data_IF_152056845938
#
_entry.id   IF_152056845938
#
_cell.length_a   1.000
_cell.length_b   1.000
_cell.length_c   1.000
_cell.angle_alpha   90.00
_cell.angle_beta   90.00
_cell.angle_gamma   90.00
#
_symmetry.space_group_name_H-M   'P 1'
#
loop_
_entity.id
_entity.type
_entity.pdbx_description
1 polymer ?
#
# COMPACT_ATOMS: atom_id res chain seq x y z
N UNK A 1 -35.79 -16.45 -52.37
CA UNK A 1 -35.16 -17.53 -51.25
C UNK A 1 -34.45 -16.99 -50.37
N UNK A 2 -34.93 -16.72 -49.21
CA UNK A 2 -34.60 -16.04 -48.03
C UNK A 2 -33.33 -17.55 -47.43
N UNK A 3 -32.17 -17.13 -47.20
CA UNK A 3 -32.07 -17.76 -45.69
C UNK A 3 -30.88 -17.33 -45.49
N UNK A 4 -30.78 -16.46 -44.37
CA UNK A 4 -29.91 -15.89 -43.04
C UNK A 4 -29.47 -16.91 -42.32
N UNK A 5 -28.32 -17.20 -41.91
CA UNK A 5 -28.10 -17.60 -40.26
C UNK A 5 -26.43 -17.37 -40.75
N UNK A 6 -25.47 -16.41 -40.37
CA UNK A 6 -25.44 -16.79 -38.19
C UNK A 6 -24.04 -17.77 -38.23
N UNK A 7 -23.43 -17.40 -37.50
CA UNK A 7 -22.62 -18.23 -36.44
C UNK A 7 -20.91 -18.51 -36.69
N UNK A 8 -19.45 -17.79 -36.39
CA UNK A 8 -18.79 -18.39 -35.55
C UNK A 8 -18.15 -16.79 -34.81
N UNK A 9 -18.98 -16.70 -33.87
CA UNK A 9 -18.60 -16.19 -32.42
C UNK A 9 -17.88 -17.07 -31.49
N UNK A 10 -16.76 -17.41 -32.05
CA UNK A 10 -15.81 -18.25 -30.96
C UNK A 10 -14.65 -17.29 -30.08
N UNK A 11 -14.67 -16.36 -30.08
CA UNK A 11 -14.08 -15.87 -29.04
C UNK A 11 -14.50 -16.45 -27.35
N UNK A 12 -14.47 -17.16 -26.80
CA UNK A 12 -14.67 -17.60 -25.38
C UNK A 12 -14.35 -19.08 -25.62
N UNK A 13 -12.95 -19.25 -24.69
CA UNK A 13 -12.82 -18.49 -23.40
C UNK A 13 -11.30 -18.38 -23.46
N UNK A 14 -10.92 -17.23 -22.85
CA UNK A 14 -9.60 -16.66 -22.80
C UNK A 14 -9.46 -17.16 -21.16
N UNK A 15 -9.42 -18.00 -20.75
CA UNK A 15 -9.52 -18.53 -18.95
C UNK A 15 -8.72 -17.07 -18.38
N UNK A 16 -10.42 -17.04 -17.50
CA UNK A 16 -10.28 -16.18 -16.40
C UNK A 16 -8.93 -16.26 -15.68
N UNK A 17 -8.01 -15.64 -16.05
CA UNK A 17 -6.89 -15.66 -15.16
C UNK A 17 -7.29 -14.53 -14.13
N UNK A 18 -7.00 -14.44 -12.89
CA UNK A 18 -7.33 -13.67 -11.83
C UNK A 18 -6.45 -12.45 -12.05
N UNK A 19 -5.94 -11.77 -13.02
CA UNK A 19 -5.23 -10.83 -13.69
C UNK A 19 -5.64 -10.07 -14.09
N UNK A 20 -7.34 -10.03 -15.27
CA UNK A 20 -7.95 -9.60 -16.17
C UNK A 20 -8.31 -10.15 -17.53
N UNK A 21 -8.94 -9.41 -18.55
CA UNK A 21 -8.64 -10.19 -19.92
C UNK A 21 -7.17 -9.60 -20.36
N UNK A 22 -6.70 -10.92 -21.35
CA UNK A 22 -5.30 -10.61 -21.66
C UNK A 22 -5.21 -9.75 -23.28
N UNK A 23 -3.98 -9.89 -23.63
CA UNK A 23 -3.87 -8.97 -24.89
C UNK A 23 -4.27 -9.85 -25.90
N UNK A 24 -4.81 -9.52 -27.48
CA UNK A 24 -5.87 -10.29 -27.97
C UNK A 24 -4.83 -11.06 -28.51
N UNK A 25 -4.51 -12.54 -28.77
CA UNK A 25 -3.62 -12.87 -28.97
C UNK A 25 -2.89 -13.17 -30.52
N UNK A 26 -3.63 -12.39 -31.36
CA UNK A 26 -3.10 -12.04 -32.76
C UNK A 26 -2.36 -10.85 -32.83
N UNK A 27 -2.89 -10.31 -32.02
CA UNK A 27 -1.98 -8.85 -31.30
C UNK A 27 -1.13 -8.46 -31.12
N UNK A 28 -0.55 -9.61 -30.11
CA UNK A 28 0.38 -10.01 -28.99
C UNK A 28 1.07 -10.78 -30.33
N UNK A 29 0.98 -11.63 -31.43
CA UNK A 29 1.95 -12.15 -31.99
C UNK A 29 2.19 -11.14 -33.06
N UNK A 30 2.03 -10.28 -33.37
CA UNK A 30 2.34 -9.48 -34.36
C UNK A 30 3.01 -8.44 -33.61
N UNK A 31 2.80 -8.03 -32.15
CA UNK A 31 3.64 -7.47 -31.58
C UNK A 31 5.22 -8.07 -30.96
N UNK A 32 5.14 -9.00 -30.89
CA UNK A 32 6.40 -10.05 -30.50
C UNK A 32 7.24 -10.18 -31.92
N UNK A 33 6.66 -10.15 -33.12
CA UNK A 33 7.02 -10.49 -34.32
C UNK A 33 7.92 -8.76 -34.49
N UNK A 34 7.25 -7.76 -34.69
CA UNK A 34 7.97 -6.65 -34.65
C UNK A 34 9.18 -6.50 -33.48
N UNK A 35 9.47 -7.09 -32.54
CA UNK A 35 10.53 -6.50 -31.29
C UNK A 35 11.26 -7.81 -32.15
N UNK A 36 11.31 -8.73 -32.81
CA UNK A 36 12.53 -9.26 -33.86
C UNK A 36 12.63 -8.80 -34.72
N UNK A 37 11.91 -7.92 -35.19
CA UNK A 37 12.50 -7.08 -36.69
C UNK A 37 13.48 -6.02 -35.73
N UNK A 38 13.08 -5.46 -34.41
CA UNK A 38 13.38 -4.82 -34.41
C UNK A 38 15.38 -5.13 -34.03
N UNK A 39 15.44 -6.15 -33.41
CA UNK A 39 16.81 -6.89 -33.28
C UNK A 39 18.17 -6.42 -34.53
N UNK A 40 17.01 -6.75 -35.86
CA UNK A 40 18.40 -6.96 -36.39
C UNK A 40 18.42 -5.43 -36.85
N UNK A 41 17.80 -4.45 -36.83
CA UNK A 41 18.14 -3.01 -37.12
C UNK A 41 19.11 -2.74 -36.09
N UNK A 42 19.97 -1.33 -36.34
CA UNK A 42 21.36 -0.89 -36.64
C UNK A 42 20.43 -0.08 -34.84
N UNK A 43 21.41 0.00 -33.88
CA UNK A 43 21.29 0.59 -32.72
C UNK A 43 20.78 2.26 -32.46
N UNK A 44 20.90 2.63 -33.84
CA UNK A 44 21.01 4.37 -33.60
C UNK A 44 20.06 4.40 -34.96
N UNK A 45 18.98 3.08 -35.17
CA UNK A 45 17.87 3.18 -36.47
C UNK A 45 16.96 4.45 -35.80
N UNK A 46 15.93 4.93 -36.25
CA UNK A 46 14.85 5.64 -35.55
C UNK A 46 14.13 5.12 -34.95
N UNK A 47 13.60 4.05 -35.64
CA UNK A 47 12.68 3.20 -34.61
C UNK A 47 13.16 2.29 -34.08
N UNK A 48 14.41 2.03 -33.95
CA UNK A 48 14.99 1.46 -32.57
C UNK A 48 14.78 2.08 -31.48
N UNK A 49 14.96 3.07 -31.65
CA UNK A 49 15.00 4.49 -30.42
C UNK A 49 13.65 4.45 -30.40
N UNK A 50 12.62 4.47 -31.00
CA UNK A 50 11.22 4.85 -31.10
C UNK A 50 10.97 4.09 -29.80
N UNK A 51 10.99 2.42 -29.95
CA UNK A 51 10.47 1.44 -29.38
C UNK A 51 11.14 0.99 -27.93
N UNK A 52 12.44 1.70 -27.82
CA UNK A 52 13.38 1.48 -27.26
C UNK A 52 12.89 2.37 -25.73
N UNK A 53 12.64 3.39 -26.28
CA UNK A 53 11.84 4.41 -25.06
C UNK A 53 10.57 4.19 -24.76
N UNK A 54 9.92 3.77 -25.65
CA UNK A 54 8.55 3.17 -25.32
C UNK A 54 8.64 2.16 -23.82
N UNK A 55 9.55 0.94 -24.39
CA UNK A 55 9.60 -0.06 -23.79
C UNK A 55 10.07 0.56 -22.44
N UNK A 56 11.63 1.23 -22.22
CA UNK A 56 12.09 1.76 -21.31
C UNK A 56 10.96 2.82 -20.27
N UNK A 57 9.71 3.24 -20.84
CA UNK A 57 8.80 3.76 -19.97
C UNK A 57 7.82 2.45 -19.74
N UNK A 58 7.77 1.58 -20.13
CA UNK A 58 6.68 0.56 -19.63
C UNK A 58 7.55 0.28 -18.71
N UNK A 59 9.16 -0.60 -18.37
CA UNK A 59 9.65 -0.66 -16.89
C UNK A 59 9.63 -0.07 -16.36
N UNK A 60 9.67 0.87 -16.40
CA UNK A 60 10.26 2.35 -15.09
C UNK A 60 8.51 2.41 -14.53
N UNK A 61 7.00 2.28 -15.42
CA UNK A 61 6.53 2.21 -14.77
C UNK A 61 5.99 1.24 -13.96
N UNK A 62 6.18 -0.13 -14.38
CA UNK A 62 6.08 -1.31 -13.82
C UNK A 62 6.77 -1.05 -12.35
N UNK A 63 8.22 -0.80 -12.39
CA UNK A 63 8.95 -0.83 -11.21
C UNK A 63 8.46 0.06 -10.31
N UNK A 64 8.05 1.79 -10.82
CA UNK A 64 7.29 2.39 -9.84
C UNK A 64 6.23 2.11 -9.33
N UNK A 65 5.37 1.44 -10.13
CA UNK A 65 4.20 0.89 -9.28
C UNK A 65 4.39 -0.25 -8.26
N UNK A 66 4.92 -0.97 -8.77
CA UNK A 66 5.53 -2.59 -7.50
C UNK A 66 6.48 -1.62 -6.83
N UNK A 67 6.74 -0.54 -6.59
CA UNK A 67 7.57 -0.19 -5.39
C UNK A 67 6.25 1.04 -4.45
N UNK A 68 5.26 1.67 -5.13
CA UNK A 68 4.21 2.11 -4.57
C UNK A 68 3.39 1.38 -3.84
N UNK A 69 3.27 0.24 -4.49
CA UNK A 69 2.42 -0.77 -4.08
C UNK A 69 2.92 -1.31 -2.84
N UNK A 70 4.19 -1.86 -2.46
CA UNK A 70 4.97 -2.18 -1.75
C UNK A 70 4.82 -1.48 -0.19
N UNK A 71 5.04 -0.10 -1.00
CA UNK A 71 4.74 1.30 0.28
C UNK A 71 3.45 1.31 0.76
N UNK A 72 2.67 1.48 -0.37
CA UNK A 72 1.38 1.33 0.66
C UNK A 72 0.59 0.78 1.42
N UNK A 73 0.98 -0.47 1.55
CA UNK A 73 0.95 -1.70 2.32
C UNK A 73 1.50 -1.75 3.02
N UNK A 74 2.83 -1.41 3.70
CA UNK A 74 3.34 -0.89 5.01
C UNK A 74 2.89 0.34 5.66
N UNK A 75 2.59 1.59 4.55
CA UNK A 75 1.65 2.98 5.06
C UNK A 75 0.09 2.15 5.36
N UNK A 76 -0.19 1.41 5.15
CA UNK A 76 -1.99 0.59 5.53
C UNK A 76 -1.31 -0.13 6.63
N UNK A 77 -0.65 -0.72 6.91
CA UNK A 77 -0.16 -1.45 8.10
C UNK A 77 0.41 -0.43 9.55
N UNK A 78 0.95 0.40 9.03
CA UNK A 78 1.50 0.85 10.38
C UNK A 78 0.19 1.94 10.45
N UNK A 79 -0.42 2.42 9.77
CA UNK A 79 -1.61 3.15 9.73
C UNK A 79 -2.68 2.45 10.86
N UNK A 80 -2.96 1.12 10.27
CA UNK A 80 -4.03 0.25 10.83
C UNK A 80 -3.44 -0.22 12.71
N UNK A 81 -2.05 0.36 13.15
CA UNK A 81 -1.24 -0.12 14.36
C UNK A 81 -2.03 0.94 15.10
N UNK A 82 -1.25 2.66 14.41
CA UNK A 82 -1.54 3.86 14.73
C UNK A 82 -3.20 3.98 15.41
N UNK A 83 -4.19 3.73 14.40
CA UNK A 83 -5.37 3.28 14.55
C UNK A 83 -5.82 2.57 15.64
N UNK A 84 -5.37 1.82 15.84
CA UNK A 84 -5.67 1.03 17.48
C UNK A 84 -5.50 1.43 18.62
N UNK A 85 -4.30 2.59 18.59
CA UNK A 85 -3.71 3.00 19.95
C UNK A 85 -5.13 4.27 20.21
N UNK A 86 -5.28 4.65 21.55
CA UNK A 86 -5.87 5.79 21.92
C UNK A 86 -5.58 6.88 21.71
N UNK A 87 -4.43 7.64 21.38
CA UNK A 87 -4.42 9.03 21.01
C UNK A 87 -4.49 8.79 19.18
N UNK A 88 -4.26 8.07 18.75
CA UNK A 88 -4.14 7.50 17.27
C UNK A 88 -4.81 7.56 16.58
N UNK A 89 -6.19 6.88 17.09
CA UNK A 89 -7.25 6.60 16.45
C UNK A 89 -7.87 7.59 15.80
N UNK A 90 -8.58 7.40 14.36
CA UNK A 90 -8.73 8.34 13.28
C UNK A 90 -10.79 8.52 13.84
N UNK A 91 -11.23 7.86 15.08
CA UNK A 91 -12.10 8.27 16.02
C UNK A 91 -11.87 9.20 16.98
N UNK A 92 -11.00 9.66 17.47
CA UNK A 92 -10.61 10.37 18.55
C UNK A 92 -11.32 11.63 18.60
N UNK A 93 -11.82 11.54 19.14
CA UNK A 93 -13.09 13.11 19.59
C UNK A 93 -12.32 13.24 20.95
N UNK A 94 -12.10 14.38 21.27
CA UNK A 94 -11.01 14.94 22.58
C UNK A 94 -12.34 16.06 23.05
N UNK A 95 -13.33 15.75 23.75
CA UNK A 95 -14.73 16.20 24.03
C UNK A 95 -14.57 16.05 25.44
N UNK A 96 -13.66 16.77 26.64
CA UNK A 96 -13.25 16.62 27.97
C UNK A 96 -14.53 17.43 28.71
N UNK A 97 -15.41 18.13 28.23
CA UNK A 97 -16.75 18.55 28.35
C UNK A 97 -17.55 18.39 28.45
N UNK A 98 -17.74 16.81 27.57
CA UNK A 98 -18.91 15.81 28.07
C UNK A 98 -18.11 15.05 28.25
N UNK A 99 -16.89 14.94 28.81
CA UNK A 99 -16.56 13.51 29.67
C UNK A 99 -16.04 12.59 29.10
N UNK A 100 -15.55 12.30 27.36
CA UNK A 100 -15.52 11.34 25.93
C UNK A 100 -13.81 11.54 26.61
N UNK A 101 -13.45 10.39 27.21
CA UNK A 101 -12.00 10.04 27.40
C UNK A 101 -11.50 9.24 26.07
N UNK A 102 -10.49 9.97 26.03
CA UNK A 102 -9.89 8.80 24.34
C UNK A 102 -9.69 7.36 24.86
N UNK A 103 -10.03 6.45 23.78
CA UNK A 103 -10.12 4.88 24.17
C UNK A 103 -9.51 4.29 22.96
N UNK A 104 -8.67 3.02 23.44
CA UNK A 104 -8.39 2.62 22.24
C UNK A 104 -8.90 1.31 22.16
N UNK A 105 -8.80 0.44 21.15
CA UNK A 105 -9.05 -0.61 20.24
C UNK A 105 -8.21 -1.80 21.14
N UNK A 106 -7.45 -1.82 21.66
CA UNK A 106 -6.52 -2.26 22.27
C UNK A 106 -6.68 -2.39 23.47
N UNK A 107 -6.69 -3.49 23.97
CA UNK A 107 -6.36 -3.64 25.63
C UNK A 107 -5.19 -2.83 26.80
N UNK A 108 -6.09 -2.62 27.68
CA UNK A 108 -4.40 -1.86 28.37
C UNK A 108 -3.25 -2.68 28.49
N UNK A 109 -2.19 -2.47 28.68
CA UNK A 109 -1.37 -2.90 29.02
C UNK A 109 -0.77 -3.77 27.87
N UNK A 110 -1.33 -3.74 26.55
CA UNK A 110 -0.69 -4.51 25.60
C UNK A 110 0.10 -3.64 24.62
N UNK A 111 0.53 -4.09 23.48
CA UNK A 111 0.99 -3.16 22.44
C UNK A 111 0.05 -3.53 21.41
N UNK A 112 -0.57 -2.69 20.72
CA UNK A 112 -1.35 -2.17 19.56
C UNK A 112 -0.64 -2.50 18.03
N UNK A 113 0.45 -3.30 18.54
CA UNK A 113 1.21 -3.79 17.12
C UNK A 113 2.52 -3.32 16.76
N UNK A 114 3.06 -3.79 15.87
CA UNK A 114 4.82 -4.07 15.71
C UNK A 114 4.92 -2.98 14.32
N UNK A 115 5.53 -1.98 14.71
CA UNK A 115 5.73 -1.02 13.02
C UNK A 115 6.41 -1.94 12.15
N UNK A 116 6.43 -1.84 10.40
CA UNK A 116 6.89 -2.35 9.62
C UNK A 116 8.26 -1.10 9.33
N UNK A 117 8.30 0.09 9.80
CA UNK A 117 9.29 1.06 9.83
C UNK A 117 8.96 1.57 11.25
N UNK A 118 10.96 1.68 11.30
CA UNK A 118 10.89 2.27 13.18
C UNK A 118 10.31 3.94 13.41
N UNK A 119 9.79 4.13 14.05
CA UNK A 119 9.17 5.53 14.81
C UNK A 119 10.42 6.09 15.55
N UNK A 120 10.77 7.42 15.62
CA UNK A 120 11.18 7.67 16.92
C UNK A 120 10.40 8.09 17.64
N UNK A 121 10.39 7.88 18.99
CA UNK A 121 9.96 8.30 20.23
C UNK A 121 10.15 10.01 20.86
N UNK A 122 8.50 10.72 20.69
CA UNK A 122 8.56 11.71 20.72
C UNK A 122 9.43 12.45 22.20
N UNK A 123 9.81 11.71 23.52
CA UNK A 123 10.02 12.18 23.95
C UNK A 123 11.93 12.05 23.79
N UNK A 124 12.53 10.53 23.95
CA UNK A 124 13.42 10.66 24.16
C UNK A 124 14.37 9.65 22.79
N UNK A 125 13.56 10.23 21.94
CA UNK A 125 13.86 10.29 20.73
C UNK A 125 14.78 8.66 19.84
N UNK A 126 14.44 7.94 20.86
CA UNK A 126 14.98 6.59 20.79
C UNK A 126 13.99 5.68 19.37
N UNK A 127 14.57 5.44 18.31
CA UNK A 127 13.91 4.45 17.97
C UNK A 127 12.89 3.10 18.09
N UNK A 128 11.69 2.96 17.62
CA UNK A 128 10.72 1.46 18.52
C UNK A 128 9.94 1.54 17.27
N UNK A 129 9.61 0.16 17.48
CA UNK A 129 8.40 -0.87 16.68
C UNK A 129 7.44 -0.93 17.23
N UNK A 130 7.44 -1.38 18.89
CA UNK A 130 6.27 -1.38 19.31
C UNK A 130 5.58 -0.70 19.93
N UNK A 131 4.27 -0.31 19.26
CA UNK A 131 3.26 -0.06 19.97
C UNK A 131 2.15 0.70 21.06
N UNK A 132 2.71 1.24 21.79
CA UNK A 132 1.70 1.12 23.11
C UNK A 132 0.26 1.40 22.94
N UNK A 133 -0.29 0.52 23.41
CA UNK A 133 -2.12 0.80 23.36
C UNK A 133 -2.77 2.22 23.66
N UNK A 134 -2.26 2.89 24.32
CA UNK A 134 -2.59 4.07 24.13
C UNK A 134 -1.85 5.32 23.53
N UNK A 135 -0.20 5.19 23.47
CA UNK A 135 0.44 6.07 22.90
C UNK A 135 0.77 5.32 21.54
N UNK A 136 0.57 6.55 20.30
CA UNK A 136 1.03 6.58 18.96
C UNK A 136 2.82 6.98 18.95
N UNK A 137 2.88 7.83 19.59
CA UNK A 137 4.01 8.76 19.45
C UNK A 137 5.32 7.98 20.38
N UNK A 138 5.16 7.76 21.19
CA UNK A 138 6.22 7.49 22.46
C UNK A 138 6.68 5.69 22.57
N UNK A 139 8.10 5.39 22.95
CA UNK A 139 8.43 4.24 23.09
C UNK A 139 7.68 4.03 24.17
N UNK A 140 7.54 2.44 24.76
CA UNK A 140 7.46 2.01 25.84
C UNK A 140 7.32 2.23 27.07
N UNK A 141 8.51 2.07 27.61
CA UNK A 141 8.65 3.27 28.65
C UNK A 141 8.38 4.67 28.85
N UNK A 142 8.65 5.82 27.70
CA UNK A 142 7.82 6.81 27.57
C UNK A 142 6.39 7.07 27.96
N UNK A 143 6.07 5.91 27.35
CA UNK A 143 4.03 5.67 27.14
C UNK A 143 3.92 5.59 28.43
N UNK A 144 4.62 4.25 29.64
CA UNK A 144 4.44 3.49 30.54
C UNK A 144 4.34 5.12 31.88
N UNK A 145 5.39 5.86 31.66
CA UNK A 145 5.86 6.80 32.77
C UNK A 145 4.67 7.80 32.20
N UNK A 146 4.43 8.20 30.92
CA UNK A 146 3.29 9.22 30.68
C UNK A 146 1.87 8.82 31.44
N UNK A 147 1.43 7.78 31.14
CA UNK A 147 0.23 7.34 31.69
C UNK A 147 0.43 7.49 33.48
N UNK A 148 1.65 6.72 33.85
CA UNK A 148 1.33 6.80 35.40
C UNK A 148 1.20 8.20 36.06
N UNK A 149 1.42 9.33 35.38
CA UNK A 149 1.74 10.85 35.06
C UNK A 149 0.37 11.30 35.26
N UNK A 150 -1.00 10.42 33.89
CA UNK A 150 -2.12 11.23 34.03
C UNK A 150 -2.99 10.49 34.57
N UNK A 151 -2.43 9.46 35.57
CA UNK A 151 -3.40 8.88 36.17
C UNK A 151 -3.40 9.21 37.99
N UNK A 152 -2.21 9.92 38.10
CA UNK A 152 -1.86 11.16 38.83
C UNK A 152 -2.94 11.59 39.78
N UNK A 153 -3.71 11.30 40.64
CA UNK A 153 -4.45 12.57 41.39
C UNK A 153 -4.09 13.33 42.52
N UNK A 154 -4.17 14.57 42.91
CA UNK A 154 -3.97 15.20 44.20
C UNK A 154 -5.25 15.39 44.84
N UNK A 155 -5.59 14.81 46.15
CA UNK A 155 -6.29 15.61 47.03
C UNK A 155 -6.25 17.33 47.26
N UNK A 156 -7.02 17.91 46.75
CA UNK A 156 -6.70 19.33 46.46
C UNK A 156 -7.67 19.92 47.68
#
# INVERSE_FOLDING_TARGET
MTVTQDGSATTDEAAASGYGPGIDPERLAVCLDVLRELDELDVDHPDAITVRRATSHIYRMVKQRRRQERRAAKTAHDKAVTEATATGSAERIDDETEGLLPSSRTEEGTIAGILQRPRSCYICKQRYVEVDYFYHQLCQNCAAENRARRDARADL
#
